data_IF_872063625703
#
_entry.id   IF_872063625703
#
_cell.length_a   1.000
_cell.length_b   1.000
_cell.length_c   1.000
_cell.angle_alpha   90.00
_cell.angle_beta   90.00
_cell.angle_gamma   90.00
#
_symmetry.space_group_name_H-M   'P 1'
#
loop_
_entity.id
_entity.type
_entity.pdbx_description
1 polymer ?
#
# COMPACT_ATOMS: atom_id res chain seq x y z
N UNK A 1 10.03 10.54 13.50
CA UNK A 1 8.75 9.59 12.87
C UNK A 1 7.80 10.36 14.02
N UNK A 2 6.77 10.94 13.34
CA UNK A 2 5.47 10.39 14.38
C UNK A 2 5.07 9.15 14.29
N UNK A 3 4.35 8.91 15.93
CA UNK A 3 3.54 7.90 15.43
C UNK A 3 2.21 7.52 14.42
N UNK A 4 1.72 8.57 13.95
CA UNK A 4 0.90 9.00 12.91
C UNK A 4 1.64 8.23 11.87
N UNK A 5 3.03 8.74 11.32
CA UNK A 5 3.85 8.27 10.14
C UNK A 5 4.23 6.74 10.47
N UNK A 6 4.62 6.33 11.56
CA UNK A 6 4.82 4.86 11.73
C UNK A 6 3.82 4.01 11.25
N UNK A 7 2.52 4.54 12.04
CA UNK A 7 1.10 3.39 11.61
C UNK A 7 1.05 3.46 10.16
N UNK A 8 1.22 4.84 9.39
CA UNK A 8 0.86 4.35 7.73
C UNK A 8 2.00 4.26 7.08
N UNK A 9 3.11 3.93 7.21
CA UNK A 9 4.32 3.12 7.16
C UNK A 9 3.91 1.82 7.20
N UNK A 10 3.41 0.91 8.57
CA UNK A 10 3.25 -0.46 8.70
C UNK A 10 1.89 -1.01 8.10
N UNK A 11 0.70 0.08 7.98
CA UNK A 11 -0.65 -0.45 7.30
C UNK A 11 0.13 -0.50 5.60
N UNK A 12 0.63 0.31 5.04
CA UNK A 12 1.09 0.36 3.45
C UNK A 12 1.80 -1.04 3.27
N UNK A 13 2.91 -1.41 4.12
CA UNK A 13 3.71 -2.31 4.00
C UNK A 13 2.69 -3.77 4.47
N UNK A 14 2.01 -3.77 5.12
CA UNK A 14 0.98 -5.01 5.21
C UNK A 14 0.03 -4.75 4.33
N UNK A 15 -0.65 -4.16 3.45
CA UNK A 15 -1.03 -4.27 2.32
C UNK A 15 -0.88 -4.68 1.08
N UNK A 16 0.56 -4.17 0.77
CA UNK A 16 1.93 -4.79 0.02
C UNK A 16 2.09 -6.06 0.48
N UNK A 17 1.72 -6.59 1.59
CA UNK A 17 2.27 -8.21 1.67
C UNK A 17 1.37 -8.40 1.19
N UNK A 18 -0.03 -8.26 1.97
CA UNK A 18 -1.56 -9.02 1.88
C UNK A 18 -1.47 -9.00 0.12
N UNK A 19 -1.36 -7.78 -0.48
CA UNK A 19 -1.26 -7.95 -2.02
C UNK A 19 -0.51 -8.93 -2.72
N UNK A 20 0.85 -8.95 -2.66
CA UNK A 20 1.80 -10.12 -2.83
C UNK A 20 1.29 -11.76 -2.56
N UNK A 21 0.73 -11.59 -2.04
CA UNK A 21 0.19 -13.31 -1.12
C UNK A 21 -1.20 -13.60 -2.03
N UNK A 22 -2.06 -12.59 -2.12
CA UNK A 22 -3.14 -12.28 -2.95
C UNK A 22 -2.93 -12.84 -4.27
N UNK A 23 -1.87 -12.02 -5.28
CA UNK A 23 -1.25 -12.30 -6.89
C UNK A 23 -0.57 -13.68 -6.35
N UNK A 24 0.12 -14.00 -5.50
CA UNK A 24 0.65 -15.58 -5.84
C UNK A 24 -0.32 -16.38 -5.59
N UNK A 25 -1.47 -16.87 -4.71
CA UNK A 25 -2.31 -17.55 -4.30
C UNK A 25 -3.71 -16.99 -5.72
N UNK A 26 -3.58 -16.49 -6.26
CA UNK A 26 -4.43 -16.67 -8.18
C UNK A 26 -5.67 -15.79 -7.44
N UNK A 27 -5.71 -15.15 -6.21
CA UNK A 27 -7.14 -14.32 -5.20
C UNK A 27 -7.16 -13.07 -5.98
N UNK A 28 -7.91 -12.70 -6.92
CA UNK A 28 -7.61 -11.28 -7.63
C UNK A 28 -8.70 -10.34 -6.65
N UNK A 29 -9.93 -11.06 -6.01
CA UNK A 29 -10.61 -9.93 -5.49
C UNK A 29 -9.78 -9.11 -4.15
N UNK A 30 -8.88 -9.95 -3.54
CA UNK A 30 -8.17 -10.05 -2.68
C UNK A 30 -7.09 -8.87 -3.08
N UNK A 31 -6.54 -9.19 -4.10
CA UNK A 31 -5.77 -8.32 -4.77
C UNK A 31 -6.10 -6.71 -5.39
N UNK A 32 -7.43 -7.54 -5.68
CA UNK A 32 -8.02 -5.49 -6.07
C UNK A 32 -8.44 -5.10 -5.02
N UNK A 33 -8.89 -5.20 -3.63
CA UNK A 33 -9.96 -5.26 -2.34
C UNK A 33 -8.13 -4.08 -1.99
N UNK A 34 -6.72 -5.34 -1.69
CA UNK A 34 -5.79 -4.68 -1.24
C UNK A 34 -5.39 -3.54 -2.04
N UNK A 35 -4.93 -3.49 -3.31
CA UNK A 35 -4.84 -2.26 -4.52
C UNK A 35 -5.60 -0.92 -4.17
N UNK A 36 -6.45 -0.93 -3.98
CA UNK A 36 -7.57 -0.18 -3.14
C UNK A 36 -6.95 0.88 -2.11
N UNK A 37 -6.74 -0.47 -1.23
CA UNK A 37 -6.73 0.38 0.38
C UNK A 37 -4.96 0.57 0.57
N UNK A 38 -4.46 0.50 -0.42
CA UNK A 38 -2.88 1.21 -0.92
C UNK A 38 -2.73 2.67 -1.57
N UNK A 39 -3.76 2.62 -2.40
CA UNK A 39 -3.99 3.76 -3.09
C UNK A 39 -4.73 5.08 -1.97
N UNK A 40 -5.44 4.29 -0.86
CA UNK A 40 -5.73 5.25 -0.02
C UNK A 40 -5.00 5.71 1.07
N UNK A 41 -4.10 4.68 1.27
CA UNK A 41 -3.33 5.15 2.39
C UNK A 41 -1.55 6.08 1.77
N UNK A 42 -1.65 5.89 0.25
CA UNK A 42 -0.97 6.75 -0.24
C UNK A 42 -1.72 8.22 -0.86
N UNK A 43 -2.79 8.55 -0.80
CA UNK A 43 -3.29 9.94 -0.40
C UNK A 43 -3.74 10.19 0.71
N UNK A 44 -3.58 9.49 2.00
CA UNK A 44 -3.45 10.15 3.60
C UNK A 44 -2.22 10.17 3.97
N UNK A 45 -1.09 9.97 3.04
CA UNK A 45 0.02 10.36 3.25
C UNK A 45 0.44 11.50 2.61
N UNK A 46 0.07 11.69 1.59
CA UNK A 46 0.44 12.51 0.23
C UNK A 46 -0.61 14.21 1.11
N UNK A 47 -1.40 14.15 1.38
CA UNK A 47 -1.95 15.11 2.30
C UNK A 47 -1.72 15.68 3.42
N UNK A 48 -1.20 14.44 4.13
CA UNK A 48 -0.02 14.49 5.46
C UNK A 48 1.07 15.12 5.23
N UNK A 49 1.41 16.05 4.04
CA UNK A 49 3.16 15.71 3.37
C UNK A 49 3.79 14.53 3.50
N UNK A 50 3.83 13.45 4.03
CA UNK A 50 4.36 12.15 3.65
C UNK A 50 4.61 11.75 2.61
N UNK A 51 6.06 12.00 1.79
CA UNK A 51 6.27 11.56 0.75
C UNK A 51 6.92 10.06 0.69
N UNK A 52 5.95 8.92 0.53
CA UNK A 52 5.84 7.40 0.06
C UNK A 52 5.76 7.04 -1.18
N UNK A 53 5.62 7.72 -2.12
CA UNK A 53 5.22 7.23 -3.58
C UNK A 53 6.91 7.29 -4.19
N UNK A 54 7.02 7.13 -3.65
CA UNK A 54 9.25 6.90 -4.39
C UNK A 54 9.28 5.37 -4.43
N UNK A 55 9.13 4.72 -3.28
CA UNK A 55 8.94 3.09 -3.18
C UNK A 55 8.04 2.09 -2.93
N UNK A 56 6.80 2.40 -3.71
CA UNK A 56 5.69 1.82 -3.34
C UNK A 56 4.81 2.14 -5.65
N UNK A 57 5.54 2.81 -5.87
CA UNK A 57 4.75 2.90 -6.89
C UNK A 57 5.36 1.94 -8.14
N UNK A 58 6.43 1.61 -7.82
CA UNK A 58 7.23 0.35 -8.40
C UNK A 58 6.33 -1.29 -8.31
N UNK A 59 5.60 -0.85 -7.51
CA UNK A 59 5.09 -2.47 -6.99
C UNK A 59 3.10 -2.45 -7.10
N UNK A 60 3.02 -1.51 -7.92
CA UNK A 60 1.52 -1.59 -8.52
C UNK A 60 1.86 -1.71 -10.11
N UNK A 61 2.82 -0.80 -11.12
CA UNK A 61 3.17 -1.18 -12.21
C UNK A 61 3.41 -2.17 -12.30
N UNK A 62 3.63 -3.35 -11.48
CA UNK A 62 3.93 -4.63 -12.15
C UNK A 62 2.71 -5.39 -12.13
N UNK A 63 1.35 -5.02 -12.09
CA UNK A 63 -0.10 -5.86 -12.47
C UNK A 63 -0.07 -5.65 -14.53
#
# INVERSE_FOLDING_TARGET
MTEFMRTLHLRIYDAVESLRRARRNGDGDLAITQAGEIEDLVEIAARHGVDIDSGYRDLVRVA
#
